data_IF_836216837117
#
_entry.id   IF_836216837117
#
_cell.length_a   1.000
_cell.length_b   1.000
_cell.length_c   1.000
_cell.angle_alpha   90.00
_cell.angle_beta   90.00
_cell.angle_gamma   90.00
#
_symmetry.space_group_name_H-M   'P 1'
#
loop_
_entity.id
_entity.type
_entity.pdbx_description
1 polymer ?
#
# COMPACT_ATOMS: atom_id res chain seq x y z
N UNK A 1 12.16 41.05 -3.92
CA UNK A 1 12.92 40.37 -2.87
C UNK A 1 13.61 39.39 -3.31
N UNK A 2 14.88 39.05 -3.35
CA UNK A 2 15.05 37.40 -3.43
C UNK A 2 15.19 36.45 -2.80
N UNK A 3 14.47 35.41 -2.57
CA UNK A 3 14.70 34.41 -1.55
C UNK A 3 15.76 34.16 -1.92
N UNK A 4 16.33 33.51 -0.50
CA UNK A 4 17.61 32.33 -1.09
C UNK A 4 17.28 31.17 -1.59
N UNK A 5 18.30 31.06 -2.60
CA UNK A 5 18.39 29.83 -3.53
C UNK A 5 17.69 28.35 -2.67
N UNK A 6 18.34 28.28 -1.56
CA UNK A 6 18.09 26.94 -0.89
C UNK A 6 16.05 26.86 -0.41
N UNK A 7 16.13 28.12 -0.10
CA UNK A 7 14.09 28.21 0.06
C UNK A 7 13.12 27.41 -1.13
N UNK A 8 13.76 28.01 -2.31
CA UNK A 8 13.22 27.81 -3.34
C UNK A 8 13.61 26.10 -3.92
N UNK A 9 14.34 25.82 -3.79
CA UNK A 9 14.69 24.41 -3.87
C UNK A 9 13.58 23.67 -3.18
N UNK A 10 13.71 23.77 -2.45
CA UNK A 10 12.77 22.73 -1.09
C UNK A 10 11.40 23.07 -0.96
N UNK A 11 10.97 24.38 -1.53
CA UNK A 11 9.87 24.34 -1.92
C UNK A 11 8.55 23.74 -3.55
N UNK A 12 10.11 24.12 -4.19
CA UNK A 12 9.71 23.35 -5.61
C UNK A 12 9.98 21.71 -5.46
N UNK A 13 10.80 21.02 -4.45
CA UNK A 13 10.99 19.68 -4.06
C UNK A 13 9.30 19.10 -3.98
N UNK A 14 9.08 20.42 -2.70
CA UNK A 14 7.71 20.04 -1.48
C UNK A 14 6.65 20.21 -2.91
N UNK A 15 6.48 20.92 -3.77
CA UNK A 15 5.19 21.05 -5.01
C UNK A 15 5.62 20.26 -6.07
N UNK A 16 6.84 19.70 -6.38
CA UNK A 16 7.09 18.71 -7.68
C UNK A 16 6.52 16.86 -6.59
N UNK A 17 6.69 17.05 -5.52
CA UNK A 17 6.13 15.83 -4.67
C UNK A 17 4.49 16.29 -4.60
N UNK A 18 3.94 17.26 -4.70
CA UNK A 18 2.48 17.84 -4.42
C UNK A 18 1.87 17.04 -6.18
N UNK A 19 2.68 17.60 -7.40
CA UNK A 19 1.90 17.66 -8.11
C UNK A 19 2.42 16.45 -9.76
N UNK A 20 3.27 15.46 -8.99
CA UNK A 20 3.84 14.50 -10.33
C UNK A 20 4.05 13.15 -9.48
N UNK A 21 3.24 12.34 -9.52
CA UNK A 21 3.40 10.72 -9.55
C UNK A 21 2.62 10.22 -8.21
N UNK A 22 1.90 9.63 -7.16
CA UNK A 22 2.06 9.44 -6.03
C UNK A 22 2.26 8.07 -5.73
N UNK A 23 3.45 7.77 -5.10
CA UNK A 23 4.16 6.65 -4.79
C UNK A 23 4.26 6.28 -3.14
N UNK A 24 2.92 7.01 -2.53
CA UNK A 24 3.33 6.40 -1.35
C UNK A 24 2.48 5.39 -0.54
N UNK A 25 1.94 5.11 -0.91
CA UNK A 25 0.92 3.83 -0.52
C UNK A 25 1.17 2.82 -1.53
N UNK A 26 1.61 1.36 -0.89
CA UNK A 26 1.57 0.15 -2.11
C UNK A 26 0.22 -0.73 -1.14
N UNK A 27 -0.55 -0.73 -1.50
CA UNK A 27 -1.66 -1.82 -1.50
C UNK A 27 -0.93 -3.33 -1.62
N UNK A 28 -0.44 -4.52 -0.41
CA UNK A 28 -0.32 -5.59 -0.22
C UNK A 28 -1.33 -6.72 -0.05
N UNK A 29 -1.66 -7.60 -0.57
CA UNK A 29 -2.34 -8.47 -0.63
C UNK A 29 -1.61 -9.63 -0.31
N UNK A 30 -1.97 -10.61 0.78
CA UNK A 30 -1.01 -11.46 1.29
C UNK A 30 -2.60 -12.81 1.29
N UNK A 31 -1.52 -13.51 0.31
CA UNK A 31 -1.91 -15.00 0.09
C UNK A 31 -3.36 -15.08 -0.09
N UNK A 32 -4.00 -14.23 -1.18
CA UNK A 32 -5.28 -14.42 -1.34
C UNK A 32 -5.74 -15.65 -2.13
N UNK A 33 -7.24 -16.15 -1.49
CA UNK A 33 -7.65 -17.45 -1.84
C UNK A 33 -9.12 -17.37 -3.04
N UNK A 34 -9.41 -16.20 -2.91
CA UNK A 34 -10.67 -15.84 -3.53
C UNK A 34 -10.15 -14.41 -4.94
N UNK A 35 -10.70 -15.63 -6.04
CA UNK A 35 -10.57 -14.55 -7.59
C UNK A 35 -11.31 -13.16 -6.89
N UNK A 36 -12.51 -13.05 -6.95
CA UNK A 36 -13.35 -12.16 -7.08
C UNK A 36 -12.83 -10.81 -5.89
N UNK A 37 -12.38 -11.44 -5.06
CA UNK A 37 -11.41 -10.59 -3.97
C UNK A 37 -10.44 -9.90 -4.06
N UNK A 38 -9.56 -10.86 -5.17
CA UNK A 38 -8.21 -10.48 -5.85
C UNK A 38 -8.96 -9.13 -6.49
N UNK A 39 -9.98 -9.53 -7.60
CA UNK A 39 -10.14 -8.50 -8.68
C UNK A 39 -11.40 -7.39 -7.97
N UNK A 40 -11.90 -7.56 -6.80
CA UNK A 40 -12.49 -5.99 -6.26
C UNK A 40 -11.32 -5.19 -5.04
N UNK A 41 -10.34 -6.27 -4.81
CA UNK A 41 -9.57 -5.10 -3.78
C UNK A 41 -8.61 -4.37 -4.66
N UNK A 42 -8.10 -4.80 -6.08
CA UNK A 42 -7.37 -4.22 -7.22
C UNK A 42 -8.28 -3.08 -7.46
N UNK A 43 -9.66 -3.25 -7.86
CA UNK A 43 -10.30 -2.24 -8.37
C UNK A 43 -10.71 -1.18 -7.22
N UNK A 44 -10.38 -1.49 -6.34
CA UNK A 44 -10.82 -0.46 -5.41
C UNK A 44 -9.48 0.27 -5.00
N UNK A 45 -8.58 -0.38 -5.21
CA UNK A 45 -6.79 0.66 -5.38
C UNK A 45 -6.64 1.61 -6.15
N UNK A 46 -7.60 0.98 -7.56
CA UNK A 46 -7.51 1.84 -8.57
C UNK A 46 -8.72 2.84 -8.81
N UNK A 47 -9.86 2.52 -8.10
CA UNK A 47 -10.96 3.68 -7.68
C UNK A 47 -10.59 5.00 -6.45
N UNK A 48 -9.28 4.46 -5.73
CA UNK A 48 -8.83 5.53 -5.11
C UNK A 48 -7.50 5.72 -5.54
N UNK A 49 -7.17 5.60 -6.91
CA UNK A 49 -6.27 6.19 -7.80
C UNK A 49 -4.48 5.72 -6.79
N UNK A 50 -4.18 4.46 -6.43
CA UNK A 50 -3.55 3.70 -5.83
C UNK A 50 -3.27 2.53 -6.99
N UNK A 51 -1.69 2.71 -7.46
CA UNK A 51 -1.45 1.79 -8.84
C UNK A 51 -0.70 1.24 -8.41
N UNK A 52 0.32 1.23 -6.93
CA UNK A 52 1.36 0.16 -6.59
C UNK A 52 0.60 -0.99 -5.78
N UNK A 53 0.46 -2.34 -6.49
CA UNK A 53 -0.30 -3.43 -5.74
C UNK A 53 0.78 -4.86 -5.79
N UNK A 54 0.92 -4.82 -5.00
CA UNK A 54 1.76 -6.42 -4.89
C UNK A 54 1.00 -7.54 -4.13
N UNK A 55 1.19 -8.68 -5.06
CA UNK A 55 -0.02 -9.66 -4.66
C UNK A 55 1.57 -11.03 -3.68
N UNK A 56 1.24 -11.03 -2.74
CA UNK A 56 2.09 -12.32 -1.81
C UNK A 56 1.97 -13.62 -1.76
N UNK A 57 2.18 -14.52 -2.12
CA UNK A 57 2.18 -16.26 -2.11
C UNK A 57 0.84 -16.07 -2.36
N UNK A 58 0.24 -15.57 -3.83
CA UNK A 58 -1.52 -16.09 -4.26
C UNK A 58 -1.23 -17.76 -4.33
N UNK A 59 -2.74 -18.31 -3.77
CA UNK A 59 -2.65 -19.41 -4.05
C UNK A 59 -3.46 -19.62 -5.60
N UNK A 60 -2.29 -20.44 -6.71
CA UNK A 60 -2.18 -20.49 -7.66
C UNK A 60 -3.31 -20.50 -9.01
N UNK A 61 -4.51 -20.95 -8.39
CA UNK A 61 -5.31 -21.16 -9.20
C UNK A 61 -6.19 -19.87 -8.54
N UNK A 62 -5.98 -18.97 -7.71
CA UNK A 62 -6.76 -18.03 -7.49
C UNK A 62 -6.12 -16.63 -8.45
N UNK A 63 -4.63 -16.70 -8.68
CA UNK A 63 -3.93 -15.96 -9.54
C UNK A 63 -4.37 -16.18 -10.86
N UNK A 64 -3.79 -17.12 -11.20
CA UNK A 64 -4.47 -17.90 -12.50
C UNK A 64 -5.66 -16.89 -12.93
N UNK A 65 -7.03 -17.64 -12.57
CA UNK A 65 -8.23 -17.22 -12.57
C UNK A 65 -8.54 -15.56 -12.40
N UNK A 66 -8.00 -15.05 -11.59
CA UNK A 66 -8.15 -13.81 -11.36
C UNK A 66 -7.17 -12.75 -12.60
N UNK A 67 -6.50 -13.13 -13.18
CA UNK A 67 -5.65 -12.88 -14.29
C UNK A 67 -6.43 -13.02 -15.25
N UNK A 68 -6.86 -14.01 -15.59
CA UNK A 68 -7.71 -14.39 -16.63
C UNK A 68 -9.23 -14.12 -16.70
N UNK A 69 -9.31 -13.24 -15.30
CA UNK A 69 -10.87 -12.48 -15.54
C UNK A 69 -11.29 -11.73 -16.43
N UNK A 70 -12.09 -11.53 -17.18
CA UNK A 70 -12.19 -10.11 -18.36
C UNK A 70 -12.15 -8.75 -17.02
N UNK A 71 -12.96 -8.77 -16.29
CA UNK A 71 -12.76 -7.75 -15.11
C UNK A 71 -11.46 -7.38 -14.55
N UNK A 72 -10.30 -8.30 -15.15
CA UNK A 72 -8.48 -7.96 -14.69
C UNK A 72 -8.80 -6.78 -14.85
N UNK A 73 -8.57 -5.63 -14.54
CA UNK A 73 -8.09 -4.32 -14.79
C UNK A 73 -6.78 -4.31 -15.37
N UNK A 74 -6.37 -3.20 -15.92
CA UNK A 74 -4.39 -3.40 -15.95
C UNK A 74 -4.30 -2.93 -14.80
N UNK A 75 -4.39 -2.88 -13.84
CA UNK A 75 -3.88 -2.93 -12.07
C UNK A 75 -3.30 -4.45 -12.15
N UNK A 76 -4.38 -4.99 -12.36
CA UNK A 76 -4.16 -6.66 -11.85
C UNK A 76 -3.26 -7.32 -12.88
N UNK A 77 -2.97 -6.78 -13.99
CA UNK A 77 -2.16 -7.42 -14.55
C UNK A 77 -0.93 -6.82 -14.63
N UNK A 78 -0.97 -5.42 -14.45
CA UNK A 78 0.56 -4.87 -13.45
C UNK A 78 1.21 -5.23 -12.68
N UNK A 79 0.42 -5.79 -11.22
CA UNK A 79 0.22 -6.29 -10.26
C UNK A 79 1.81 -7.16 -9.74
N UNK A 80 2.74 -6.42 -8.72
CA UNK A 80 3.55 -7.65 -8.77
C UNK A 80 3.45 -8.59 -7.97
N UNK A 81 3.72 -10.07 -8.44
CA UNK A 81 3.61 -11.32 -7.82
C UNK A 81 5.04 -11.36 -6.89
N UNK A 82 4.94 -12.09 -5.41
CA UNK A 82 6.21 -12.01 -4.52
C UNK A 82 6.15 -13.34 -3.99
N UNK A 83 7.13 -14.03 -3.48
CA UNK A 83 7.04 -14.94 -2.57
C UNK A 83 7.11 -14.61 -1.11
N UNK A 84 7.16 -13.38 -0.45
CA UNK A 84 7.27 -13.54 0.69
C UNK A 84 6.91 -11.94 1.18
N UNK A 85 6.24 -11.64 2.36
CA UNK A 85 6.07 -10.73 2.70
C UNK A 85 6.73 -9.32 2.98
N UNK A 86 8.24 -9.53 3.60
CA UNK A 86 9.42 -8.84 3.47
C UNK A 86 9.42 -8.28 2.13
N UNK A 87 10.41 -9.02 1.13
CA UNK A 87 10.31 -8.58 -0.47
C UNK A 87 9.13 -7.66 -0.77
N UNK A 88 7.83 -7.74 -0.33
CA UNK A 88 6.83 -6.43 -0.67
C UNK A 88 7.16 -5.02 0.22
N UNK A 89 7.57 -5.43 1.10
CA UNK A 89 7.42 -3.90 2.03
C UNK A 89 8.94 -3.61 2.21
N UNK A 90 9.95 -4.43 1.40
CA UNK A 90 11.49 -3.90 2.32
C UNK A 90 11.89 -2.38 1.68
N UNK A 91 11.57 -1.82 0.58
CA UNK A 91 11.44 -0.25 0.25
C UNK A 91 10.74 0.55 1.24
N UNK A 92 9.66 0.49 2.18
CA UNK A 92 8.66 1.07 2.74
C UNK A 92 9.44 1.33 4.31
N UNK A 93 9.57 2.09 4.64
CA UNK A 93 9.79 2.89 6.22
C UNK A 93 8.42 2.66 7.18
N UNK A 94 7.71 2.40 6.29
CA UNK A 94 5.97 2.30 6.95
C UNK A 94 5.18 1.23 7.01
N UNK A 95 5.04 0.23 7.74
CA UNK A 95 3.90 -1.06 7.16
C UNK A 95 2.92 -1.04 8.39
N UNK A 96 1.56 -0.91 7.31
CA UNK A 96 0.31 -1.07 8.32
C UNK A 96 -0.42 -2.16 7.91
N UNK A 97 -0.56 -2.88 8.98
CA UNK A 97 -1.26 -4.65 8.91
C UNK A 97 -2.57 -4.00 9.38
N UNK A 98 -3.74 -4.54 8.83
CA UNK A 98 -4.80 -4.47 8.58
C UNK A 98 -5.56 -5.59 9.20
N UNK A 99 -6.31 -6.13 10.11
CA UNK A 99 -6.62 -6.71 11.13
C UNK A 99 -8.25 -6.78 11.17
N UNK A 100 -9.41 -7.63 11.40
CA UNK A 100 -10.43 -7.55 11.80
C UNK A 100 -10.20 -8.05 13.62
N UNK A 101 -10.95 -7.20 14.49
CA UNK A 101 -11.14 -7.58 15.89
C UNK A 101 -11.37 -8.32 16.47
N UNK A 102 -12.66 -9.18 15.78
CA UNK A 102 -13.53 -10.39 16.10
C UNK A 102 -13.00 -11.51 16.62
N UNK A 103 -11.55 -11.87 16.43
CA UNK A 103 -11.25 -13.24 16.89
C UNK A 103 -9.68 -12.88 17.29
N UNK A 104 -9.08 -11.85 17.94
CA UNK A 104 -8.25 -11.72 18.96
C UNK A 104 -8.12 -10.80 20.04
N UNK A 105 -7.97 -11.73 21.15
CA UNK A 105 -7.81 -10.69 22.24
C UNK A 105 -6.62 -10.25 22.00
N UNK A 106 -6.68 -8.81 21.33
CA UNK A 106 -5.57 -8.04 21.35
C UNK A 106 -5.30 -7.84 23.14
N UNK A 107 -3.98 -7.90 23.58
CA UNK A 107 -3.73 -6.66 25.41
C UNK A 107 -3.85 -5.73 24.73
N UNK A 108 -4.52 -4.46 25.66
CA UNK A 108 -5.24 -3.66 25.43
C UNK A 108 -4.18 -2.78 25.39
N UNK A 109 -2.76 -2.77 25.81
CA UNK A 109 -1.57 -2.03 25.87
C UNK A 109 -1.04 -1.91 24.08
N UNK A 110 -1.82 -2.09 23.30
CA UNK A 110 -1.25 -2.26 21.97
C UNK A 110 -2.35 -1.95 20.78
N UNK A 111 -3.46 -0.87 21.71
CA UNK A 111 -4.28 -0.17 20.75
C UNK A 111 -4.09 0.98 20.77
N UNK A 112 -3.59 1.34 19.36
CA UNK A 112 -3.20 3.35 19.42
C UNK A 112 -4.76 3.76 18.38
N UNK A 113 -5.18 4.65 19.08
CA UNK A 113 -5.72 5.61 17.99
C UNK A 113 -4.83 5.90 17.07
N UNK A 114 -5.64 6.28 15.79
CA UNK A 114 -4.92 6.78 14.17
C UNK A 114 -3.94 7.94 14.86
N UNK A 115 -4.49 8.88 15.45
CA UNK A 115 -4.22 10.05 15.73
C UNK A 115 -3.01 10.23 16.54
N UNK A 116 -2.56 9.31 17.49
CA UNK A 116 -1.52 8.93 18.12
C UNK A 116 -0.29 8.31 17.16
N UNK A 117 -0.72 7.93 16.03
CA UNK A 117 0.70 7.66 15.47
C UNK A 117 1.56 8.18 15.26
N UNK A 118 1.05 9.53 14.70
CA UNK A 118 2.00 9.94 14.01
C UNK A 118 3.17 10.79 15.25
N UNK A 119 2.93 10.97 16.36
CA UNK A 119 3.60 11.23 17.60
C UNK A 119 4.62 10.41 17.64
N UNK A 120 4.62 9.03 17.57
CA UNK A 120 5.31 7.40 17.75
C UNK A 120 6.31 7.46 16.23
N UNK A 121 5.76 8.01 15.36
CA UNK A 121 6.08 7.75 13.09
C UNK A 121 7.76 8.62 13.56
N UNK A 122 7.82 9.52 14.45
CA UNK A 122 9.15 10.55 13.91
C UNK A 122 10.48 9.54 15.20
N UNK A 123 9.83 8.70 15.58
CA UNK A 123 10.53 7.97 17.02
C UNK A 123 11.89 6.87 16.64
N UNK A 124 11.70 6.37 15.30
CA UNK A 124 12.34 5.39 14.79
C UNK A 124 13.37 5.92 13.85
N UNK A 125 14.75 6.43 14.77
CA UNK A 125 15.79 6.63 13.63
C UNK A 125 16.50 5.33 13.73
#
# INVERSE_FOLDING_TARGET
MKFPRALTAALTDTIHCMVNSNPLVRIVLVRPRNPLNLLAATRAAANFGFDDVVVVSPFEPTWQEARAAREAGRWLRQARRVDSLLEAVEDRNWVLGTSCLARRQLESARIFSLDHVAARATGAR
#
